data_IF_848413102717
#
_entry.id   IF_848413102717
#
_cell.length_a   1.000
_cell.length_b   1.000
_cell.length_c   1.000
_cell.angle_alpha   90.00
_cell.angle_beta   90.00
_cell.angle_gamma   90.00
#
_symmetry.space_group_name_H-M   'P 1'
#
loop_
_entity.id
_entity.type
_entity.pdbx_description
1 polymer ?
#
# COMPACT_ATOMS: atom_id res chain seq x y z
N UNK A 1 -23.43 51.45 6.39
CA UNK A 1 -23.85 51.37 4.65
C UNK A 1 -22.63 51.02 4.06
N UNK A 2 -22.53 49.91 3.20
CA UNK A 2 -20.83 49.36 2.29
C UNK A 2 -20.70 50.56 1.31
N UNK A 3 -19.27 50.77 1.31
CA UNK A 3 -18.82 50.83 -0.49
C UNK A 3 -17.35 50.35 -0.27
N UNK A 4 -17.29 49.68 -1.44
CA UNK A 4 -16.48 48.14 -1.45
C UNK A 4 -14.93 49.22 -2.64
N UNK A 5 -13.85 48.75 -1.98
CA UNK A 5 -12.36 48.99 -2.57
C UNK A 5 -12.00 47.98 -3.85
N UNK A 6 -12.25 47.86 -4.57
CA UNK A 6 -12.06 47.13 -6.04
C UNK A 6 -10.20 46.86 -5.69
N UNK A 7 -10.22 45.84 -5.67
CA UNK A 7 -8.60 45.24 -6.32
C UNK A 7 -8.24 44.09 -6.98
N UNK A 8 -7.69 44.47 -7.90
CA UNK A 8 -7.17 43.65 -9.43
C UNK A 8 -7.51 41.64 -9.26
N UNK A 9 -7.45 41.61 -10.39
CA UNK A 9 -7.64 40.38 -10.62
C UNK A 9 -6.53 40.10 -11.46
N UNK A 10 -5.03 39.34 -11.39
CA UNK A 10 -4.33 39.14 -12.17
C UNK A 10 -4.75 37.90 -13.40
N UNK A 11 -4.42 38.51 -14.76
CA UNK A 11 -5.19 37.98 -15.81
C UNK A 11 -4.68 36.72 -16.53
N UNK A 12 -5.22 36.09 -16.86
CA UNK A 12 -4.92 34.59 -17.69
C UNK A 12 -4.60 35.17 -18.55
N UNK A 13 -3.22 34.09 -18.41
CA UNK A 13 -2.52 34.27 -20.02
C UNK A 13 -2.44 33.01 -20.32
N UNK A 14 -2.81 33.26 -21.93
CA UNK A 14 -3.50 32.10 -23.08
C UNK A 14 -1.95 31.27 -23.88
N UNK A 15 -1.68 30.50 -23.50
CA UNK A 15 -0.73 29.61 -23.99
C UNK A 15 -0.81 28.96 -24.96
N UNK A 16 -0.15 29.00 -26.54
CA UNK A 16 -0.70 28.91 -27.39
C UNK A 16 -0.51 27.81 -27.68
N UNK A 17 -1.22 27.13 -28.70
CA UNK A 17 -1.11 25.54 -29.55
C UNK A 17 -0.22 25.51 -30.40
N UNK A 18 0.81 25.22 -30.22
CA UNK A 18 1.83 24.18 -30.91
C UNK A 18 1.18 22.71 -31.48
N UNK A 19 2.14 22.63 -32.28
CA UNK A 19 1.13 21.01 -32.91
C UNK A 19 3.06 20.05 -33.09
N UNK A 20 2.60 18.77 -32.74
CA UNK A 20 3.46 18.30 -33.24
C UNK A 20 5.15 17.79 -33.27
N UNK A 21 5.66 17.00 -32.67
CA UNK A 21 6.24 15.72 -33.41
C UNK A 21 6.44 15.29 -31.81
N UNK A 22 6.58 13.67 -32.67
CA UNK A 22 6.69 12.67 -31.19
C UNK A 22 8.11 12.40 -31.03
N UNK A 23 8.17 12.06 -29.75
CA UNK A 23 9.55 11.41 -28.81
C UNK A 23 9.04 10.86 -27.65
N UNK A 24 9.02 9.20 -27.83
CA UNK A 24 8.86 8.48 -26.71
C UNK A 24 9.63 8.64 -25.36
N UNK A 25 9.11 9.21 -24.65
CA UNK A 25 9.74 9.27 -23.60
C UNK A 25 9.24 8.08 -22.52
N UNK A 26 9.92 7.09 -22.91
CA UNK A 26 9.48 5.71 -22.35
C UNK A 26 10.06 6.17 -20.86
N UNK A 27 8.85 6.28 -19.36
CA UNK A 27 9.01 5.97 -18.25
C UNK A 27 9.58 4.85 -18.07
N UNK A 28 11.29 5.10 -17.85
CA UNK A 28 11.83 4.31 -17.35
C UNK A 28 12.09 4.45 -15.82
N UNK A 29 10.85 3.82 -15.32
CA UNK A 29 10.69 3.69 -13.75
C UNK A 29 9.90 2.08 -13.46
N UNK A 30 10.17 1.60 -14.04
CA UNK A 30 9.83 0.12 -13.49
C UNK A 30 10.48 -1.24 -14.00
N UNK A 31 12.20 -1.11 -13.93
CA UNK A 31 13.09 -2.24 -14.61
C UNK A 31 13.15 -3.58 -14.02
N UNK A 32 11.98 -3.42 -12.57
CA UNK A 32 11.96 -4.11 -11.60
C UNK A 32 11.03 -5.83 -11.81
N UNK A 33 10.05 -5.32 -13.08
CA UNK A 33 8.83 -6.61 -13.13
C UNK A 33 9.11 -7.71 -14.49
N UNK A 34 10.39 -8.12 -14.66
CA UNK A 34 9.91 -8.84 -15.66
C UNK A 34 11.32 -10.00 -15.86
N UNK A 35 11.87 -10.00 -14.48
CA UNK A 35 12.87 -10.71 -13.91
C UNK A 35 12.40 -12.21 -12.87
N UNK A 36 11.46 -12.65 -13.05
CA UNK A 36 10.67 -13.90 -11.93
C UNK A 36 12.07 -14.85 -12.38
N UNK A 37 13.04 -14.98 -12.25
CA UNK A 37 14.06 -16.17 -11.67
C UNK A 37 12.93 -17.20 -10.80
N UNK A 38 13.35 -18.43 -11.41
CA UNK A 38 12.41 -18.89 -10.83
C UNK A 38 13.30 -19.60 -9.10
N UNK A 39 12.52 -19.20 -8.38
CA UNK A 39 12.82 -19.53 -6.71
C UNK A 39 14.02 -20.80 -7.16
N UNK A 40 14.96 -21.24 -6.46
CA UNK A 40 15.42 -22.48 -6.01
C UNK A 40 15.05 -23.21 -5.83
N UNK A 41 14.62 -24.86 -5.75
CA UNK A 41 14.11 -25.75 -5.05
C UNK A 41 14.98 -25.53 -3.52
N UNK A 42 15.58 -25.17 -3.04
CA UNK A 42 16.27 -24.83 -1.70
C UNK A 42 15.37 -23.86 -1.08
N UNK A 43 15.06 -22.98 -1.80
CA UNK A 43 14.06 -21.47 -1.09
C UNK A 43 12.93 -21.89 -1.50
N UNK A 44 12.24 -22.58 -2.26
CA UNK A 44 10.52 -23.00 -2.03
C UNK A 44 10.26 -24.06 -0.90
N UNK A 45 11.11 -24.91 -0.56
CA UNK A 45 10.94 -25.41 1.05
C UNK A 45 10.81 -24.95 1.66
N UNK A 46 12.02 -23.90 1.71
CA UNK A 46 11.62 -22.97 2.93
C UNK A 46 10.59 -22.08 3.41
N UNK A 47 10.17 -21.46 1.75
CA UNK A 47 8.70 -21.07 2.32
C UNK A 47 8.18 -21.75 2.62
N UNK A 48 7.95 -22.99 2.24
CA UNK A 48 6.69 -23.79 2.54
C UNK A 48 6.65 -24.33 3.96
N UNK A 49 7.78 -24.48 4.69
CA UNK A 49 7.53 -24.70 6.11
C UNK A 49 7.38 -23.58 6.71
N UNK A 50 7.64 -21.99 6.19
CA UNK A 50 7.66 -20.61 7.50
C UNK A 50 6.01 -21.21 6.71
N UNK A 51 5.01 -21.00 5.94
CA UNK A 51 3.61 -21.02 5.73
C UNK A 51 3.22 -21.96 6.67
N UNK A 52 3.48 -22.86 7.04
CA UNK A 52 2.86 -24.11 7.55
C UNK A 52 3.20 -23.66 8.88
N UNK A 53 3.94 -22.78 9.50
CA UNK A 53 4.59 -22.63 10.99
C UNK A 53 3.91 -21.62 11.10
N UNK A 54 3.76 -20.36 10.61
CA UNK A 54 2.37 -19.22 10.83
C UNK A 54 1.30 -19.17 10.44
N UNK A 55 0.69 -20.07 9.86
CA UNK A 55 -0.63 -20.98 9.76
C UNK A 55 -0.82 -21.62 11.10
N UNK A 56 -0.10 -21.90 11.69
CA UNK A 56 -0.31 -22.77 12.87
C UNK A 56 -0.33 -22.29 14.54
N UNK A 57 0.34 -21.17 14.33
CA UNK A 57 0.43 -20.27 15.40
C UNK A 57 -0.64 -18.76 15.23
N UNK A 58 -0.66 -18.33 15.95
CA UNK A 58 -1.54 -16.95 16.04
C UNK A 58 -0.64 -16.22 16.83
N UNK A 59 0.77 -16.27 16.76
CA UNK A 59 1.29 -14.97 16.99
C UNK A 59 1.35 -13.62 16.25
N UNK A 60 1.73 -12.58 16.81
CA UNK A 60 1.76 -11.45 16.17
C UNK A 60 2.84 -11.25 15.09
N UNK A 61 2.81 -10.84 14.34
CA UNK A 61 3.93 -10.87 13.17
C UNK A 61 4.83 -9.83 12.63
N UNK A 62 4.32 -8.44 13.74
CA UNK A 62 4.86 -7.35 13.75
C UNK A 62 5.31 -7.36 15.20
N UNK A 63 6.38 -6.41 15.66
CA UNK A 63 7.25 -6.82 16.51
C UNK A 63 6.26 -5.54 17.52
N UNK A 64 5.94 -5.49 18.50
CA UNK A 64 5.01 -5.06 19.21
C UNK A 64 5.49 -2.75 18.99
N UNK A 65 6.61 -2.47 19.68
CA UNK A 65 7.69 -1.61 19.66
C UNK A 65 7.20 -0.56 18.48
N UNK A 66 7.58 -1.21 17.25
CA UNK A 66 7.38 -0.21 16.31
C UNK A 66 5.74 0.28 15.94
N UNK A 67 5.52 -1.15 15.81
CA UNK A 67 4.05 -0.40 15.79
C UNK A 67 2.95 0.49 16.56
N UNK A 68 3.86 0.63 17.71
CA UNK A 68 3.25 1.61 18.67
C UNK A 68 3.50 2.46 17.93
N UNK A 69 4.84 2.65 17.77
CA UNK A 69 5.46 4.10 17.41
C UNK A 69 4.50 4.53 16.04
N UNK A 70 4.54 3.77 14.97
CA UNK A 70 3.64 4.13 14.17
C UNK A 70 2.31 4.86 14.52
N UNK A 71 1.26 4.02 15.08
CA UNK A 71 0.32 4.32 16.02
C UNK A 71 0.41 5.64 16.69
N UNK A 72 1.38 5.95 16.99
CA UNK A 72 1.56 6.82 17.62
C UNK A 72 1.90 8.64 16.71
N UNK A 73 2.70 8.16 15.84
CA UNK A 73 2.96 8.94 14.67
C UNK A 73 1.78 9.36 14.35
N UNK A 74 0.59 8.48 13.56
CA UNK A 74 -0.34 8.92 12.78
C UNK A 74 -1.61 9.45 13.65
N UNK A 75 -1.27 9.26 14.75
CA UNK A 75 -2.26 9.77 15.99
C UNK A 75 -2.23 11.23 15.94
N UNK A 76 -0.82 11.31 15.97
CA UNK A 76 -0.14 13.01 16.33
C UNK A 76 -0.81 13.86 15.14
N UNK A 77 -0.89 13.35 14.16
CA UNK A 77 -1.67 14.12 13.00
C UNK A 77 -3.23 14.97 13.43
N UNK A 78 -3.83 13.74 14.04
CA UNK A 78 -5.14 14.30 14.29
C UNK A 78 -5.14 15.06 15.17
N UNK A 79 -4.74 14.77 16.61
CA UNK A 79 -4.85 15.33 17.93
C UNK A 79 -3.56 15.45 18.53
N UNK A 80 -2.70 16.19 19.02
CA UNK A 80 -2.08 16.21 20.25
C UNK A 80 -2.11 15.49 21.15
N UNK A 81 -1.37 15.38 22.01
CA UNK A 81 -1.21 14.65 23.97
C UNK A 81 -2.45 13.74 23.69
N UNK A 82 -2.33 12.86 22.91
CA UNK A 82 -3.36 11.65 22.71
C UNK A 82 -2.35 10.45 23.91
N UNK A 83 -3.14 9.95 24.61
CA UNK A 83 -2.65 8.65 25.67
C UNK A 83 -3.71 7.64 25.03
N UNK A 84 -2.94 6.45 24.86
CA UNK A 84 -3.24 5.36 24.28
C UNK A 84 -3.19 4.12 25.44
N UNK A 85 -4.19 3.20 26.02
CA UNK A 85 -4.14 2.06 26.53
C UNK A 85 -3.49 1.50 26.16
N UNK A 86 -2.61 0.28 26.47
CA UNK A 86 -1.91 -0.94 26.11
C UNK A 86 -2.60 -1.84 25.30
N UNK A 87 -4.35 -1.87 25.78
CA UNK A 87 -4.98 -3.22 24.91
C UNK A 87 -5.81 -2.32 23.57
N UNK A 88 -5.74 -1.31 23.82
CA UNK A 88 -6.22 -0.29 22.32
C UNK A 88 -5.32 -0.71 21.37
N UNK A 89 -3.95 -0.17 21.47
CA UNK A 89 -2.69 -1.15 20.45
C UNK A 89 -2.77 -2.09 20.11
N UNK A 90 -2.50 -3.50 21.44
CA UNK A 90 -3.13 -4.35 20.97
C UNK A 90 -4.48 -4.82 19.88
N UNK A 91 -5.46 -4.14 20.08
CA UNK A 91 -6.67 -4.60 19.43
C UNK A 91 -5.99 -3.87 18.22
N UNK A 92 -5.39 -2.58 17.65
CA UNK A 92 -5.40 -2.75 16.64
C UNK A 92 -4.35 -3.21 16.13
N UNK A 93 -2.94 -3.31 16.82
CA UNK A 93 -2.71 -4.91 16.02
C UNK A 93 -2.89 -5.97 15.56
N UNK A 94 -3.83 -6.66 16.09
CA UNK A 94 -4.64 -7.61 16.05
C UNK A 94 -5.49 -7.46 14.48
N UNK A 95 -6.34 -6.03 14.81
CA UNK A 95 -7.01 -5.70 13.54
C UNK A 95 -6.22 -5.35 12.19
N UNK A 96 -5.43 -4.82 12.53
CA UNK A 96 -4.23 -4.56 11.21
C UNK A 96 -3.59 -5.69 10.52
N UNK A 97 -3.55 -6.74 11.65
CA UNK A 97 -2.03 -7.65 11.06
C UNK A 97 -3.66 -8.76 10.51
N UNK A 98 -4.45 -9.00 10.91
CA UNK A 98 -5.65 -9.97 9.93
C UNK A 98 -6.30 -9.23 9.11
N UNK A 99 -6.20 -8.04 8.73
CA UNK A 99 -6.41 -7.44 7.40
C UNK A 99 -5.54 -7.89 6.53
N UNK A 100 -4.18 -7.48 6.59
CA UNK A 100 -2.99 -7.94 6.02
C UNK A 100 -2.97 -9.23 5.60
N UNK A 101 -3.17 -10.29 6.63
CA UNK A 101 -2.94 -11.67 6.08
C UNK A 101 -4.31 -11.73 5.17
N UNK A 102 -5.86 -11.54 5.75
CA UNK A 102 -6.74 -11.94 4.54
C UNK A 102 -6.21 -11.08 3.10
N UNK A 103 -5.66 -9.63 2.72
CA UNK A 103 -5.15 -9.01 1.68
C UNK A 103 -4.19 -9.95 0.98
N UNK A 104 -3.14 -10.65 1.87
CA UNK A 104 -2.22 -11.75 1.39
C UNK A 104 -2.83 -12.95 0.65
N UNK A 105 -3.45 -13.37 1.11
CA UNK A 105 -4.97 -14.51 0.29
C UNK A 105 -5.38 -14.07 -0.87
N UNK A 106 -6.37 -13.24 -0.81
CA UNK A 106 -6.82 -12.84 -2.17
C UNK A 106 -5.89 -12.40 -3.00
N UNK A 107 -4.64 -11.88 -2.67
CA UNK A 107 -3.48 -11.42 -3.38
C UNK A 107 -2.97 -12.66 -3.87
N UNK A 108 -2.68 -13.62 -3.30
CA UNK A 108 -1.95 -14.60 -3.67
C UNK A 108 -3.05 -15.64 -5.10
N UNK A 109 -4.40 -15.73 -4.87
CA UNK A 109 -5.50 -15.67 -5.48
C UNK A 109 -5.48 -15.46 -6.96
N UNK A 110 -5.04 -14.30 -6.75
CA UNK A 110 -4.81 -13.12 -7.87
C UNK A 110 -3.55 -13.81 -8.91
N UNK A 111 -2.17 -13.64 -8.20
CA UNK A 111 -1.41 -14.58 -8.82
C UNK A 111 -1.27 -15.68 -9.50
N UNK A 112 -1.78 -16.25 -8.64
CA UNK A 112 -3.04 -18.11 -8.97
C UNK A 112 -3.03 -17.92 -10.14
N UNK A 113 -4.32 -17.03 -10.55
CA UNK A 113 -5.20 -16.71 -11.50
C UNK A 113 -4.25 -16.64 -12.89
N UNK A 114 -3.55 -15.75 -12.99
CA UNK A 114 -2.34 -15.27 -13.35
C UNK A 114 -1.77 -16.14 -13.77
N UNK A 115 -1.54 -17.03 -13.23
CA UNK A 115 -0.48 -18.53 -13.85
C UNK A 115 1.08 -18.14 -12.87
N UNK A 116 1.30 -17.13 -12.10
CA UNK A 116 2.52 -16.77 -11.18
C UNK A 116 2.56 -17.56 -10.08
N UNK A 117 3.76 -17.49 -8.62
CA UNK A 117 3.90 -17.94 -7.39
C UNK A 117 4.05 -17.02 -7.29
N UNK A 118 4.65 -16.11 -7.66
CA UNK A 118 5.22 -14.67 -7.05
C UNK A 118 4.21 -13.82 -6.71
N UNK A 119 3.59 -12.91 -5.70
CA UNK A 119 2.64 -11.61 -5.93
C UNK A 119 3.39 -10.52 -6.00
N UNK A 120 2.90 -10.00 -6.66
CA UNK A 120 3.17 -8.24 -7.09
C UNK A 120 2.51 -7.02 -7.33
N UNK A 121 2.71 -5.36 -6.98
CA UNK A 121 1.82 -4.81 -6.44
C UNK A 121 0.65 -5.38 -7.43
N UNK A 122 0.51 -5.21 -8.87
CA UNK A 122 -0.54 -5.38 -9.64
C UNK A 122 -1.85 -6.18 -9.04
N UNK A 123 -1.15 -7.70 -7.87
CA UNK A 123 -2.52 -8.19 -7.39
C UNK A 123 -2.58 -7.70 -6.18
N UNK A 124 -1.99 -6.82 -5.70
CA UNK A 124 -2.91 -6.08 -4.13
C UNK A 124 -3.61 -5.36 -4.66
N UNK A 125 -3.08 -4.25 -5.29
CA UNK A 125 -4.41 -3.38 -6.41
C UNK A 125 -5.70 -3.93 -7.09
N UNK A 126 -5.39 -5.26 -7.73
CA UNK A 126 -6.29 -6.10 -8.40
C UNK A 126 -7.62 -6.71 -7.13
N UNK A 127 -7.04 -7.11 -5.73
CA UNK A 127 -7.80 -7.55 -4.72
C UNK A 127 -8.22 -6.40 -4.03
N UNK A 128 -7.51 -5.28 -4.25
CA UNK A 128 -8.59 -4.13 -3.02
C UNK A 128 -9.32 -3.45 -3.98
N UNK A 129 -9.13 -3.72 -5.50
CA UNK A 129 -10.26 -3.19 -6.39
C UNK A 129 -11.69 -3.85 -6.51
N UNK A 130 -11.28 -5.37 -6.15
CA UNK A 130 -12.40 -6.12 -6.00
C UNK A 130 -13.14 -6.09 -4.55
N UNK A 131 -12.51 -6.15 -4.03
CA UNK A 131 -12.78 -5.61 -2.49
C UNK A 131 -14.39 -4.30 -2.27
N UNK A 132 -13.71 -3.61 -3.47
CA UNK A 132 -14.55 -2.39 -3.30
C UNK A 132 -13.75 -1.19 -2.47
N UNK A 133 -12.48 -1.88 -1.74
CA UNK A 133 -11.66 -0.79 -1.05
C UNK A 133 -10.60 0.32 -1.86
N UNK A 134 -11.60 0.89 -2.69
CA UNK A 134 -11.06 2.11 -3.33
C UNK A 134 -10.35 3.35 -2.23
N UNK A 135 -9.32 3.72 -2.72
CA UNK A 135 -9.12 5.21 -2.27
C UNK A 135 -10.26 5.83 -3.51
#
# INVERSE_FOLDING_TARGET
>A
MARTKQINQPGVKRLGSSSHQGGSEKCSRYRWCEETSPLSSGDRRVALREIRRYQKSTELFIRKLPFQRLVREIAQDFKTDLRFQSSAVMALQEASEAYLVGLFEDTNLCAIHAKRVTIVPKDIQLARRIRGERA
#
